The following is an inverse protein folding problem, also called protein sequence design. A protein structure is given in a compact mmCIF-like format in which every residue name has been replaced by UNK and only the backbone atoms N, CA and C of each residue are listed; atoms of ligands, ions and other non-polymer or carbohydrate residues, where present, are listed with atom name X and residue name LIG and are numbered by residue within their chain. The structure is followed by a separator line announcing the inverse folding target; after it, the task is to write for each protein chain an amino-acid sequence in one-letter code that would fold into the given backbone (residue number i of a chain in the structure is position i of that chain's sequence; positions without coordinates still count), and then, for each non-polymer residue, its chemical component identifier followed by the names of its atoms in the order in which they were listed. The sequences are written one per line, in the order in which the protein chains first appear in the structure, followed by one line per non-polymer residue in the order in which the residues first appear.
data_IF_362827057950
#
_entry.id   IF_362827057950
#
_cell.length_a   1.000
_cell.length_b   1.000
_cell.length_c   1.000
_cell.angle_alpha   90.00
_cell.angle_beta   90.00
_cell.angle_gamma   90.00
#
_symmetry.space_group_name_H-M   'P 1'
#
loop_
_entity.id
_entity.type
_entity.pdbx_description
1 polymer ?
#
# COMPACT_ATOMS: atom_id res chain seq x y z
N UNK A 1 -19.22 -27.88 17.32
CA UNK A 1 -19.37 -26.85 17.62
C UNK A 1 -19.74 -25.52 16.72
N UNK A 2 -20.96 -24.95 17.45
CA UNK A 2 -21.37 -24.11 16.69
C UNK A 2 -20.53 -22.65 16.61
N UNK A 3 -20.16 -22.17 15.17
CA UNK A 3 -19.07 -20.75 14.93
C UNK A 3 -19.43 -19.70 15.79
N UNK A 4 -18.68 -18.98 16.15
CA UNK A 4 -18.75 -17.60 16.39
C UNK A 4 -19.62 -16.76 15.73
N UNK A 5 -19.40 -16.92 14.20
CA UNK A 5 -20.33 -16.00 13.20
C UNK A 5 -20.00 -16.89 11.88
N UNK A 6 -20.99 -16.47 10.81
CA UNK A 6 -21.00 -17.54 9.89
C UNK A 6 -20.41 -17.15 8.45
N UNK A 7 -20.87 -15.66 8.42
CA UNK A 7 -20.14 -14.57 7.21
C UNK A 7 -19.17 -13.72 7.58
N UNK A 8 -18.03 -13.35 6.88
CA UNK A 8 -17.78 -11.98 6.44
C UNK A 8 -18.33 -10.93 5.73
N UNK A 9 -18.60 -9.97 5.35
CA UNK A 9 -18.56 -8.69 4.13
C UNK A 9 -17.56 -8.03 3.77
N UNK A 10 -16.74 -8.17 2.91
CA UNK A 10 -15.74 -7.41 2.21
C UNK A 10 -16.14 -6.56 1.19
N UNK A 11 -16.36 -5.59 1.18
CA UNK A 11 -16.47 -4.44 0.72
C UNK A 11 -14.99 -3.54 -0.54
N UNK A 12 -14.97 -3.55 -1.35
CA UNK A 12 -13.81 -3.15 -2.36
C UNK A 12 -13.08 -4.53 -2.83
N UNK A 13 -13.13 -4.71 -4.28
CA UNK A 13 -11.54 -5.95 -5.08
C UNK A 13 -10.73 -5.05 -4.65
N UNK A 14 -10.15 -4.34 -4.14
CA UNK A 14 -8.71 -3.29 -4.00
C UNK A 14 -7.64 -4.73 -3.54
N UNK A 15 -6.44 -4.09 -3.58
CA UNK A 15 -5.21 -5.21 -3.38
C UNK A 15 -5.09 -5.77 -1.79
N UNK A 16 -6.00 -4.95 -0.70
CA UNK A 16 -6.06 -5.13 0.61
C UNK A 16 -7.48 -5.92 0.61
N UNK A 17 -8.65 -5.56 0.08
CA UNK A 17 -9.55 -6.26 -0.18
C UNK A 17 -9.18 -7.80 -0.59
N UNK A 18 -8.61 -8.09 -1.67
CA UNK A 18 -8.29 -9.49 -2.39
C UNK A 18 -7.48 -10.03 -1.22
N UNK A 19 -6.37 -9.64 -0.61
CA UNK A 19 -5.42 -9.95 0.33
C UNK A 19 -6.22 -10.74 1.70
N UNK A 20 -7.23 -10.12 2.39
CA UNK A 20 -8.12 -10.33 3.27
C UNK A 20 -9.57 -11.17 2.74
N UNK A 21 -9.58 -11.53 1.69
CA UNK A 21 -10.51 -12.06 0.92
C UNK A 21 -9.62 -13.79 0.99
N UNK A 22 -8.40 -13.78 0.76
CA UNK A 22 -7.47 -14.99 0.37
C UNK A 22 -7.31 -15.63 1.99
N UNK A 23 -6.89 -14.85 3.07
CA UNK A 23 -6.47 -15.23 4.07
C UNK A 23 -7.71 -15.39 5.21
N UNK A 24 -8.73 -15.21 5.05
CA UNK A 24 -9.82 -15.67 5.72
C UNK A 24 -10.47 -16.99 4.70
N UNK A 25 -10.51 -17.19 3.46
CA UNK A 25 -11.12 -18.03 2.58
C UNK A 25 -10.12 -19.55 2.86
N UNK A 26 -8.75 -19.36 2.73
CA UNK A 26 -7.72 -19.74 3.50
C UNK A 26 -7.61 -20.56 5.02
N UNK A 27 -8.31 -19.78 5.44
CA UNK A 27 -8.86 -20.24 7.01
C UNK A 27 -10.19 -20.64 7.17
N UNK A 28 -11.03 -21.01 6.27
CA UNK A 28 -11.90 -21.59 6.36
C UNK A 28 -13.50 -21.11 6.62
N UNK A 29 -12.57 -19.52 6.70
CA UNK A 29 -13.79 -18.18 7.12
C UNK A 29 -15.05 -17.93 5.63
N UNK A 30 -16.26 -18.29 5.82
CA UNK A 30 -17.07 -17.58 4.37
C UNK A 30 -16.67 -16.25 4.18
N UNK A 31 -16.77 -16.15 3.20
CA UNK A 31 -16.30 -14.38 2.41
C UNK A 31 -17.36 -14.15 1.51
N UNK A 32 -18.09 -13.40 1.66
CA UNK A 32 -18.52 -12.39 0.45
C UNK A 32 -17.73 -10.91 -0.21
N UNK A 33 -17.49 -11.22 -1.15
CA UNK A 33 -16.91 -10.12 -1.63
C UNK A 33 -17.42 -9.26 -2.85
N UNK A 34 -17.96 -7.52 -2.28
CA UNK A 34 -18.58 -6.85 -2.91
C UNK A 34 -17.94 -5.95 -3.88
N UNK A 35 -17.90 -5.47 -5.21
CA UNK A 35 -16.93 -5.03 -6.35
C UNK A 35 -18.42 -3.80 -6.63
N UNK A 36 -18.28 -2.41 -6.39
CA UNK A 36 -18.97 -1.88 -7.34
C UNK A 36 -18.48 -1.69 -8.90
N UNK A 37 -17.34 -2.00 -9.46
CA UNK A 37 -17.01 -2.20 -10.68
C UNK A 37 -17.43 -3.49 -11.07
N UNK A 38 -17.29 -4.21 -12.33
CA UNK A 38 -17.82 -5.04 -13.48
C UNK A 38 -16.56 -5.71 -13.53
N UNK A 39 -15.46 -5.64 -13.66
CA UNK A 39 -14.13 -6.07 -13.50
C UNK A 39 -13.05 -5.63 -12.71
N UNK A 40 -11.59 -6.09 -12.02
CA UNK A 40 -10.21 -5.44 -11.58
C UNK A 40 -9.80 -4.26 -12.77
N UNK A 41 -9.43 -3.16 -11.76
CA UNK A 41 -8.61 -1.71 -12.66
C UNK A 41 -7.25 -2.58 -13.43
N UNK A 42 -7.20 -2.64 -14.27
CA UNK A 42 -6.28 -3.17 -15.10
C UNK A 42 -5.50 -2.07 -15.26
N UNK A 43 -5.10 -0.82 -15.05
CA UNK A 43 -4.43 0.20 -14.51
C UNK A 43 -2.66 -0.33 -13.54
N UNK A 44 -1.41 -0.62 -14.68
CA UNK A 44 -0.45 -1.10 -13.77
C UNK A 44 0.29 -0.30 -12.67
N UNK A 45 -0.49 0.56 -11.47
CA UNK A 45 -0.38 1.33 -10.74
C UNK A 45 0.86 0.31 -9.98
N UNK A 46 2.10 0.86 -9.57
CA UNK A 46 3.32 0.69 -9.21
C UNK A 46 2.94 0.17 -7.54
N UNK A 47 3.28 -1.19 -7.20
CA UNK A 47 3.40 -1.24 -5.73
C UNK A 47 4.44 -2.27 -5.45
N UNK A 48 5.46 -1.98 -4.60
CA UNK A 48 6.54 -2.29 -3.92
C UNK A 48 5.99 -3.20 -2.28
N UNK A 49 6.10 -4.09 -1.97
CA UNK A 49 5.77 -4.58 -0.90
C UNK A 49 7.02 -4.41 0.19
N UNK A 50 7.11 -3.84 0.91
CA UNK A 50 7.78 -3.67 2.01
C UNK A 50 8.13 -4.98 3.11
N UNK A 51 9.58 -5.41 3.57
CA UNK A 51 9.35 -5.87 4.62
C UNK A 51 8.57 -6.87 5.52
N UNK A 52 7.59 -5.72 6.07
CA UNK A 52 5.96 -5.67 6.92
C UNK A 52 5.18 -6.76 6.17
N UNK A 53 4.95 -6.27 4.73
CA UNK A 53 3.68 -7.15 3.99
C UNK A 53 3.90 -9.13 3.97
N UNK A 54 5.49 -8.44 3.59
CA UNK A 54 6.29 -10.70 3.00
C UNK A 54 5.68 -11.29 3.91
N UNK A 55 5.97 -11.40 5.48
CA UNK A 55 4.61 -12.35 6.10
C UNK A 55 3.06 -13.01 5.41
N UNK A 56 2.67 -11.50 5.11
CA UNK A 56 0.99 -11.90 4.64
C UNK A 56 1.15 -12.62 3.44
N UNK A 57 1.95 -12.14 2.68
CA UNK A 57 1.81 -12.95 1.31
C UNK A 57 2.28 -14.07 1.27
N UNK A 58 3.11 -14.52 2.02
CA UNK A 58 3.17 -15.75 2.28
C UNK A 58 2.61 -16.53 3.16
N UNK A 59 1.39 -15.99 4.15
CA UNK A 59 0.51 -16.49 4.88
C UNK A 59 -0.33 -17.16 3.73
N UNK A 60 -1.30 -15.84 3.16
CA UNK A 60 -2.19 -15.94 1.85
C UNK A 60 -1.60 -17.51 0.97
N UNK A 61 -0.33 -17.35 1.06
CA UNK A 61 0.49 -18.43 0.35
C UNK A 61 0.60 -17.93 -1.67
N UNK A 62 0.90 -16.81 -1.92
CA UNK A 62 1.13 -16.54 -2.85
C UNK A 62 2.76 -15.27 -3.53
N UNK A 63 3.04 -15.41 -1.60
CA UNK A 63 4.34 -15.19 -2.13
C UNK A 63 4.96 -15.62 -3.09
N UNK A 64 5.55 -16.74 -3.53
CA UNK A 64 6.50 -17.28 -4.42
C UNK A 64 5.85 -16.63 -5.82
N UNK A 65 4.50 -16.94 -6.45
CA UNK A 65 3.84 -17.04 -7.32
C UNK A 65 4.11 -15.15 -7.68
N UNK A 66 4.36 -14.40 -6.58
CA UNK A 66 4.79 -12.89 -6.87
C UNK A 66 5.82 -12.38 -7.09
N UNK A 67 6.79 -12.92 -6.55
CA UNK A 67 7.98 -13.46 -6.87
C UNK A 67 8.51 -13.77 -7.97
N UNK A 68 8.03 -14.76 -8.86
CA UNK A 68 8.25 -15.56 -10.05
C UNK A 68 7.46 -14.69 -11.19
N UNK A 69 6.53 -14.11 -10.91
CA UNK A 69 5.89 -13.42 -12.30
C UNK A 69 6.56 -11.48 -11.82
N UNK A 70 6.25 -11.16 -10.95
CA UNK A 70 7.41 -10.28 -10.43
C UNK A 70 8.92 -9.80 -10.21
N UNK A 71 9.33 -8.94 -9.75
CA UNK A 71 10.79 -9.05 -8.92
C UNK A 71 10.82 -8.99 -7.97
N UNK A 72 11.68 -9.33 -7.26
CA UNK A 72 12.46 -8.63 -5.80
C UNK A 72 13.38 -7.38 -5.90
N UNK A 73 12.67 -6.27 -5.43
CA UNK A 73 13.54 -5.20 -5.85
C UNK A 73 14.56 -5.24 -4.24
N UNK A 74 15.23 -4.60 -4.29
CA UNK A 74 16.39 -4.61 -3.18
C UNK A 74 17.12 -3.40 -3.16
N UNK A 75 17.09 -3.04 -3.92
CA UNK A 75 18.30 -1.76 -3.43
C UNK A 75 17.16 -0.45 -3.62
N UNK A 76 17.75 0.59 -2.93
CA UNK A 76 17.62 2.13 -2.90
C UNK A 76 18.54 2.99 -2.73
N UNK A 77 18.34 4.56 -3.42
CA UNK A 77 19.58 5.21 -3.48
C UNK A 77 18.73 6.43 -3.29
N UNK A 78 19.74 7.80 -2.39
CA UNK A 78 19.16 9.27 -2.76
C UNK A 78 20.53 9.27 -3.43
N UNK A 79 19.84 10.64 -4.00
CA UNK A 79 20.57 11.62 -4.84
C UNK A 79 20.47 13.17 -4.80
N UNK A 80 21.08 13.94 -5.18
CA UNK A 80 21.15 15.13 -5.47
C UNK A 80 20.95 15.07 -7.28
N UNK A 81 19.40 16.30 -7.31
CA UNK A 81 18.66 16.51 -8.32
C UNK A 81 19.90 17.28 -9.70
N UNK A 82 20.62 18.05 -9.00
CA UNK A 82 21.15 18.98 -9.72
C UNK A 82 22.45 18.10 -10.35
N UNK A 83 23.37 17.70 -9.67
CA UNK A 83 24.31 16.60 -10.20
C UNK A 83 24.04 14.63 -10.79
N UNK A 84 23.51 14.35 -10.27
CA UNK A 84 22.75 13.79 -10.16
C UNK A 84 23.86 12.56 -9.39
N UNK A 85 24.71 12.89 -8.26
CA UNK A 85 25.40 12.68 -7.96
C UNK A 85 25.23 11.72 -6.06
N UNK A 86 25.18 10.44 -5.67
CA UNK A 86 24.83 9.60 -5.02
C UNK A 86 24.58 10.09 -3.94
N UNK A 87 23.98 10.48 -2.45
CA UNK A 87 24.01 10.53 -1.51
C UNK A 87 23.90 9.42 -0.77
N UNK A 88 23.19 8.96 -1.00
CA UNK A 88 23.33 7.21 -0.07
C UNK A 88 22.70 5.90 -0.97
N UNK A 89 22.83 4.86 0.06
CA UNK A 89 22.66 3.48 -1.01
C UNK A 89 22.20 2.59 0.43
N UNK A 90 21.19 1.71 0.30
CA UNK A 90 20.53 0.54 0.90
C UNK A 90 20.33 -0.34 0.00
N UNK A 91 21.51 -1.87 0.22
CA UNK A 91 21.32 -3.08 0.05
C UNK A 91 20.19 -3.58 0.24
N UNK A 92 18.78 -4.18 -0.06
CA UNK A 92 17.86 -5.05 0.31
C UNK A 92 18.17 -6.25 0.24
N UNK A 93 19.31 -6.57 -0.28
CA UNK A 93 19.67 -8.29 0.06
C UNK A 93 20.06 -8.71 1.00
N UNK A 94 20.54 -7.82 1.98
CA UNK A 94 20.72 -8.27 3.63
C UNK A 94 19.60 -9.08 4.26
N UNK A 95 18.35 -9.01 3.65
CA UNK A 95 17.27 -9.82 3.90
C UNK A 95 16.60 -10.74 3.32
N UNK A 96 17.56 -11.58 2.43
CA UNK A 96 17.59 -12.42 1.71
C UNK A 96 17.50 -14.00 3.13
N UNK A 97 17.77 -13.67 4.26
CA UNK A 97 17.84 -14.60 5.23
C UNK A 97 17.62 -13.94 7.01
N UNK A 98 16.26 -14.08 6.84
CA UNK A 98 15.83 -13.31 8.41
C UNK A 98 15.10 -14.22 9.28
N UNK A 99 16.54 -14.85 10.18
CA UNK A 99 15.74 -16.27 10.85
C UNK A 99 15.12 -17.52 9.98
N UNK A 100 15.70 -17.67 8.98
CA UNK A 100 15.33 -18.55 7.75
C UNK A 100 14.09 -18.11 6.93
N UNK A 101 13.51 -16.80 7.02
CA UNK A 101 12.59 -15.96 6.18
C UNK A 101 13.07 -15.06 5.54
N UNK A 102 13.21 -15.10 3.99
CA UNK A 102 13.26 -14.07 3.18
C UNK A 102 12.16 -12.64 2.74
N UNK A 103 12.62 -12.00 3.91
CA UNK A 103 12.05 -10.80 4.01
C UNK A 103 12.23 -9.49 2.89
N UNK A 104 13.13 -9.91 1.64
CA UNK A 104 13.57 -9.14 0.78
C UNK A 104 12.23 -8.57 -0.24
N UNK A 105 11.94 -7.09 0.24
CA UNK A 105 10.94 -5.93 -0.55
C UNK A 105 10.41 -7.02 -2.20
N UNK A 106 9.13 -6.92 -2.87
CA UNK A 106 9.23 -7.72 -3.93
C UNK A 106 8.17 -6.65 -4.34
N UNK A 107 8.09 -6.50 -5.71
CA UNK A 107 7.76 -5.72 -6.63
C UNK A 107 6.26 -6.51 -7.42
N UNK A 108 5.13 -6.59 -7.70
CA UNK A 108 4.25 -7.06 -8.75
C UNK A 108 3.58 -5.26 -8.95
N UNK A 109 2.98 -5.45 -10.41
CA UNK A 109 2.56 -4.40 -10.30
C UNK A 109 0.84 -4.83 -10.26
N UNK A 110 -0.36 -3.83 -9.71
CA UNK A 110 -1.35 -4.34 -9.27
C UNK A 110 -2.36 -4.64 -9.91
N UNK A 111 -2.17 -4.23 -11.22
CA UNK A 111 -3.47 -5.00 -12.31
C UNK A 111 -3.01 -6.60 -12.17
N UNK A 112 -1.82 -7.08 -11.94
CA UNK A 112 -1.38 -8.59 -12.05
C UNK A 112 -1.38 -8.95 -10.47
N UNK A 113 -1.09 -8.26 -9.46
CA UNK A 113 -1.69 -9.26 -7.96
C UNK A 113 -2.78 -9.02 -7.75
N UNK A 114 -3.78 -8.14 -8.70
CA UNK A 114 -5.19 -8.19 -8.01
C UNK A 114 -5.70 -9.21 -8.76
N UNK A 115 -5.72 -9.69 -10.16
CA UNK A 115 -5.64 -10.85 -10.79
C UNK A 115 -4.87 -12.02 -9.96
N UNK A 116 -4.35 -12.36 -9.65
CA UNK A 116 -3.60 -13.26 -8.79
C UNK A 116 -4.32 -13.61 -8.00
N UNK A 117 -4.83 -12.75 -7.10
CA UNK A 117 -5.34 -13.40 -5.83
C UNK A 117 -6.73 -13.50 -5.96
N UNK A 118 -7.36 -12.67 -6.80
CA UNK A 118 -8.74 -13.30 -7.16
C UNK A 118 -8.78 -14.21 -7.47
N UNK A 119 -7.77 -14.78 -8.78
CA UNK A 119 -7.98 -16.21 -9.27
C UNK A 119 -7.86 -17.34 -8.21
N UNK A 120 -6.80 -16.76 -7.14
CA UNK A 120 -6.50 -17.83 -6.14
C UNK A 120 -8.26 -18.14 -5.37
N UNK A 121 -8.44 -16.91 -5.35
CA UNK A 121 -10.02 -16.65 -3.94
C UNK A 121 -10.92 -17.80 -4.86
N UNK A 122 -11.31 -17.66 -5.56
CA UNK A 122 -12.58 -17.78 -7.33
C UNK A 122 -11.92 -19.50 -6.96
N UNK A 123 -10.90 -20.28 -7.52
CA UNK A 123 -10.41 -21.38 -8.36
C UNK A 123 -10.29 -22.20 -6.93
N UNK A 124 -9.13 -21.36 -5.97
CA UNK A 124 -8.66 -22.75 -5.24
C UNK A 124 -9.66 -22.82 -3.98
N UNK A 125 -9.98 -21.51 -3.27
CA UNK A 125 -11.21 -21.53 -2.25
C UNK A 125 -12.59 -21.27 -2.27
N UNK A 126 -13.01 -21.15 -3.82
CA UNK A 126 -14.59 -21.23 -3.98
C UNK A 126 -15.32 -19.62 -3.56
N UNK A 127 -14.61 -18.84 -3.31
CA UNK A 127 -14.85 -17.92 -2.50
C UNK A 127 -16.00 -16.95 -3.50
N UNK A 128 -17.02 -16.12 -3.10
CA UNK A 128 -17.87 -15.67 -3.67
C UNK A 128 -17.61 -14.42 -3.97
N UNK A 129 -17.76 -13.30 -5.39
CA UNK A 129 -17.74 -12.06 -5.57
C UNK A 129 -19.10 -11.85 -6.11
N UNK A 130 -18.91 -10.40 -5.95
CA UNK A 130 -20.49 -9.78 -6.64
C UNK A 130 -20.02 -8.44 -6.94
N UNK A 131 -20.00 -8.95 -8.50
CA UNK A 131 -19.41 -7.56 -9.60
C UNK A 131 -20.27 -6.82 -9.66
N UNK A 132 -20.44 -5.36 -9.69
CA UNK A 132 -21.83 -4.39 -10.00
C UNK A 132 -22.58 -4.17 -9.23
N UNK A 133 -22.36 -3.86 -7.66
CA UNK A 133 -22.75 -4.61 -6.13
C UNK A 133 -21.67 -3.16 -5.93
N UNK A 134 -22.36 -2.01 -5.91
CA UNK A 134 -22.05 -0.72 -5.62
C UNK A 134 -22.22 -0.50 -3.81
N UNK A 135 -21.60 -0.51 -2.78
CA UNK A 135 -22.65 -0.67 -1.28
C UNK A 135 -22.77 1.24 -1.54
N UNK A 136 -23.82 1.52 -0.93
CA UNK A 136 -24.14 3.35 -0.75
C UNK A 136 -24.43 3.44 0.72
N UNK A 137 -24.78 2.21 1.46
CA UNK A 137 -24.82 2.45 3.26
C UNK A 137 -24.98 1.55 3.64
N UNK A 138 -24.13 1.12 5.12
CA UNK A 138 -23.86 -0.18 5.85
C UNK A 138 -24.76 0.18 7.03
N UNK A 139 -25.21 -0.48 7.87
CA UNK A 139 -25.87 -0.36 9.23
C UNK A 139 -25.88 -1.32 9.91
N UNK A 140 -26.42 -1.34 11.08
CA UNK A 140 -26.45 -2.84 12.22
C UNK A 140 -26.88 -2.19 13.34
N UNK A 141 -27.71 -3.59 14.03
CA UNK A 141 -28.41 -3.57 14.91
C UNK A 141 -27.51 -4.53 15.99
N UNK A 142 -28.31 -4.85 17.18
CA UNK A 142 -27.92 -5.86 18.21
C UNK A 142 -27.07 -7.36 17.64
N UNK A 143 -28.25 -7.45 17.03
CA UNK A 143 -27.96 -9.23 16.11
C UNK A 143 -27.07 -9.40 14.75
N UNK A 144 -27.04 -7.96 13.49
CA UNK A 144 -26.66 -8.46 12.74
C UNK A 144 -26.32 -7.03 12.06
N UNK A 145 -25.51 -7.45 10.97
CA UNK A 145 -25.01 -5.99 10.13
C UNK A 145 -25.26 -6.32 8.94
N UNK A 146 -25.62 -5.24 8.51
CA UNK A 146 -26.33 -5.52 6.58
C UNK A 146 -25.94 -4.42 6.25
N UNK A 147 -25.12 -4.23 4.70
CA UNK A 147 -25.03 -3.12 3.34
C UNK A 147 -25.99 -3.44 2.51
N UNK A 148 -26.79 -2.04 2.57
CA UNK A 148 -26.58 -1.76 0.82
C UNK A 148 -26.26 -1.48 -0.33
N UNK A 149 -26.81 -2.04 -1.05
CA UNK A 149 -25.95 -2.11 -2.59
C UNK A 149 -26.79 -1.54 -3.57
N UNK A 150 -26.33 -0.93 -4.39
CA UNK A 150 -26.98 -0.29 -5.96
C UNK A 150 -26.21 -1.46 -6.55
N UNK A 151 -27.08 -1.68 -7.88
CA UNK A 151 -27.04 -3.12 -8.44
C UNK A 151 -27.85 -2.76 -9.91
N UNK A 152 -27.17 -3.57 -10.79
CA UNK A 152 -28.17 -3.18 -11.91
C UNK A 152 -29.63 -3.28 -12.13
N UNK A 153 -30.03 -4.36 -11.32
CA UNK A 153 -31.74 -4.59 -11.02
C UNK A 153 -32.23 -4.03 -9.61
N UNK A 154 -31.45 -2.81 -9.14
CA UNK A 154 -31.68 -2.04 -8.22
C UNK A 154 -31.69 -2.47 -7.07
N UNK A 155 -32.06 -1.40 -5.50
CA UNK A 155 -31.39 -1.64 -4.54
C UNK A 155 -31.06 -2.48 -3.82
N UNK A 156 -30.20 -3.24 -3.22
CA UNK A 156 -30.37 -4.87 -2.58
C UNK A 156 -29.39 -4.84 -1.34
N UNK A 157 -30.60 -5.70 -0.12
CA UNK A 157 -29.68 -5.56 0.78
C UNK A 157 -28.76 -7.15 0.82
N UNK A 158 -27.48 -6.72 1.90
CA UNK A 158 -26.96 -8.33 1.94
C UNK A 158 -26.74 -8.42 3.25
N UNK A 159 -26.89 -9.24 4.60
CA UNK A 159 -26.78 -9.30 5.46
C UNK A 159 -25.70 -10.44 5.31
N UNK A 160 -24.67 -9.71 6.97
CA UNK A 160 -23.70 -10.43 6.97
C UNK A 160 -23.45 -10.25 9.01
N UNK A 161 -22.35 -11.04 9.62
CA UNK A 161 -22.08 -11.03 10.77
C UNK A 161 -20.74 -9.78 10.81
N UNK A 162 -19.55 -9.80 10.07
CA UNK A 162 -19.25 -8.52 10.03
C UNK A 162 -19.20 -7.88 8.64
N UNK A 163 -18.74 -6.65 8.38
CA UNK A 163 -18.70 -5.72 7.16
C UNK A 163 -16.96 -5.15 7.79
N UNK A 164 -16.40 -6.11 6.12
CA UNK A 164 -15.16 -4.83 6.38
C UNK A 164 -14.93 -4.24 5.26
N UNK A 165 -14.74 -2.64 5.19
CA UNK A 165 -14.53 -1.99 4.51
C UNK A 165 -13.45 -1.51 3.57
N UNK A 166 -12.71 -2.14 2.50
CA UNK A 166 -11.19 -2.24 1.74
C UNK A 166 -11.86 -1.31 0.49
N UNK A 167 -12.74 -0.51 0.47
CA UNK A 167 -13.61 0.33 -0.79
C UNK A 167 -12.71 1.56 -0.72
N UNK A 168 -11.73 2.43 -0.47
CA UNK A 168 -10.41 2.83 -0.88
C UNK A 168 -10.45 4.51 -0.19
N UNK A 169 -10.09 5.35 -0.54
CA UNK A 169 -9.93 6.34 -0.06
C UNK A 169 -11.23 7.40 -0.13
N UNK A 170 -12.27 6.94 -0.74
CA UNK A 170 -13.66 7.35 -0.95
C UNK A 170 -14.94 6.62 -0.13
N UNK A 171 -13.83 5.43 0.49
CA UNK A 171 -14.40 4.77 1.23
C UNK A 171 -16.78 5.40 1.74
N UNK A 172 -17.42 4.32 1.19
CA UNK A 172 -18.48 4.55 1.36
C UNK A 172 -18.79 3.95 3.13
N UNK A 173 -18.54 3.29 3.24
CA UNK A 173 -18.39 2.13 4.43
C UNK A 173 -17.58 3.57 5.51
N UNK A 174 -16.68 3.81 5.83
CA UNK A 174 -16.10 5.06 6.30
C UNK A 174 -16.98 5.97 6.77
N UNK A 175 -17.87 6.71 5.24
CA UNK A 175 -18.73 7.66 5.59
C UNK A 175 -19.99 7.01 6.36
N UNK A 176 -20.16 5.78 6.20
CA UNK A 176 -21.62 5.35 7.07
C UNK A 176 -21.44 5.37 8.56
N UNK A 177 -19.89 5.65 8.55
CA UNK A 177 -19.41 5.30 10.47
C UNK A 177 -19.35 7.11 10.67
N UNK A 178 -18.57 8.20 10.06
CA UNK A 178 -18.06 9.13 10.11
C UNK A 178 -18.58 9.97 9.31
N UNK A 179 -19.14 11.44 9.73
CA UNK A 179 -18.88 12.81 8.71
C UNK A 179 -17.82 13.23 8.51
N UNK A 180 -16.84 12.96 9.01
CA UNK A 180 -15.22 13.59 8.59
C UNK A 180 -14.08 12.30 8.58
N UNK A 181 -12.85 12.61 7.82
CA UNK A 181 -11.76 12.08 7.48
C UNK A 181 -10.47 12.98 8.12
N UNK A 182 -10.73 13.19 9.64
CA UNK A 182 -9.66 14.39 10.18
C UNK A 182 -8.16 13.74 9.41
N UNK A 183 -7.37 15.04 9.37
CA UNK A 183 -6.00 15.22 8.58
C UNK A 183 -6.16 16.42 7.76
N UNK A 184 -4.85 16.29 6.76
CA UNK A 184 -4.79 17.30 5.67
C UNK A 184 -4.17 16.45 4.30
N UNK A 185 -3.97 17.73 3.38
CA UNK A 185 -3.88 17.46 2.27
C UNK A 185 -2.46 18.37 2.18
N UNK A 186 -1.57 18.02 1.61
CA UNK A 186 -0.34 18.61 1.08
C UNK A 186 -0.38 19.73 -0.08
N UNK A 187 -0.11 20.63 0.27
CA UNK A 187 -0.18 21.88 -0.75
C UNK A 187 0.58 21.64 -2.12
N UNK A 188 1.07 20.80 -2.31
CA UNK A 188 1.90 19.89 -3.65
C UNK A 188 1.40 18.95 -4.04
N UNK A 189 1.08 18.95 -6.01
CA UNK A 189 0.83 17.98 -6.51
C UNK A 189 1.89 17.05 -6.95
N UNK A 190 1.40 15.44 -7.62
CA UNK A 190 2.67 14.43 -7.74
C UNK A 190 2.13 14.34 -8.95
N UNK A 191 2.57 14.41 -9.86
CA UNK A 191 2.17 13.45 -11.14
C UNK A 191 3.18 11.94 -11.20
N UNK A 192 2.28 10.85 -11.45
CA UNK A 192 2.99 9.96 -11.56
C UNK A 192 2.71 8.91 -12.73
N UNK A 193 3.86 8.58 -13.43
CA UNK A 193 3.82 8.08 -14.74
C UNK A 193 4.41 6.76 -14.60
N UNK A 194 4.29 5.60 -15.83
CA UNK A 194 4.62 4.55 -16.31
C UNK A 194 5.88 4.68 -17.64
N UNK A 195 6.79 4.76 -17.39
CA UNK A 195 7.20 4.95 -18.97
C UNK A 195 8.32 3.47 -19.25
N UNK A 196 8.86 3.41 -20.45
CA UNK A 196 10.06 2.65 -20.62
C UNK A 196 11.20 3.68 -21.27
N UNK A 197 11.98 4.04 -20.59
CA UNK A 197 13.37 4.65 -20.59
C UNK A 197 14.68 3.76 -20.10
N UNK A 198 15.78 3.92 -20.53
CA UNK A 198 16.85 3.01 -20.33
C UNK A 198 17.70 3.91 -19.61
N UNK A 199 17.29 4.06 -17.91
CA UNK A 199 17.76 4.43 -17.04
C UNK A 199 19.33 4.00 -16.37
N UNK A 200 19.44 3.04 -17.04
CA UNK A 200 20.68 1.92 -16.54
C UNK A 200 21.71 2.64 -17.18
N UNK A 201 21.66 2.75 -18.22
CA UNK A 201 23.04 3.79 -18.90
C UNK A 201 23.13 5.00 -18.81
N UNK A 202 22.14 5.38 -17.98
CA UNK A 202 22.54 7.35 -17.57
C UNK A 202 22.89 7.25 -16.50
N UNK A 203 22.44 6.42 -15.22
CA UNK A 203 23.54 6.07 -14.06
C UNK A 203 23.52 4.93 -13.46
N UNK A 204 23.78 5.18 -12.24
CA UNK A 204 24.37 3.68 -11.59
C UNK A 204 22.97 3.64 -10.81
N UNK A 205 22.23 2.92 -11.13
CA UNK A 205 20.40 3.30 -10.96
C UNK A 205 20.08 2.38 -9.98
N UNK A 206 19.65 2.41 -9.19
CA UNK A 206 19.20 1.09 -8.14
C UNK A 206 17.85 0.91 -8.48
N UNK A 207 16.94 0.16 -7.70
CA UNK A 207 15.99 -0.25 -8.13
C UNK A 207 14.76 0.65 -8.00
N UNK A 208 14.76 1.05 -6.26
CA UNK A 208 14.62 2.64 -6.54
C UNK A 208 15.12 3.87 -6.16
N UNK A 209 14.61 5.11 -6.63
CA UNK A 209 15.98 6.26 -6.95
C UNK A 209 15.04 7.24 -6.14
N UNK A 210 15.40 8.04 -5.26
CA UNK A 210 14.82 9.34 -5.02
C UNK A 210 15.77 10.60 -5.29
N UNK A 211 15.69 11.28 -6.36
CA UNK A 211 15.90 12.70 -6.45
C UNK A 211 15.18 13.74 -5.67
N UNK A 212 16.52 14.36 -5.04
CA UNK A 212 16.21 15.77 -3.61
C UNK A 212 16.60 16.78 -4.23
N UNK A 213 15.00 17.44 -4.16
CA UNK A 213 14.67 19.32 -4.64
C UNK A 213 13.49 19.40 -4.30
N UNK A 214 13.30 21.14 -4.02
CA UNK A 214 12.36 21.72 -3.87
C UNK A 214 11.32 21.21 -4.21
N UNK A 215 11.17 21.68 -5.87
CA UNK A 215 9.79 21.57 -6.65
C UNK A 215 9.98 20.53 -7.72
N UNK A 216 11.26 19.93 -7.89
CA UNK A 216 11.51 18.90 -8.84
C UNK A 216 11.58 17.64 -8.64
N UNK A 217 11.51 17.10 -6.92
CA UNK A 217 11.49 16.10 -6.46
C UNK A 217 11.13 14.72 -7.42
N UNK A 218 11.93 13.75 -7.24
CA UNK A 218 11.33 12.74 -8.30
C UNK A 218 11.72 11.27 -7.56
N UNK A 219 10.80 10.61 -8.06
CA UNK A 219 11.28 9.13 -7.85
C UNK A 219 11.21 8.44 -8.91
N UNK A 220 12.09 7.63 -9.12
CA UNK A 220 12.32 6.45 -9.85
C UNK A 220 12.57 5.27 -9.78
N UNK A 221 11.44 4.30 -9.84
CA UNK A 221 11.56 3.03 -9.59
C UNK A 221 11.37 2.30 -10.44
N UNK A 222 12.04 0.81 -10.48
CA UNK A 222 11.69 -0.39 -11.58
C UNK A 222 10.76 -1.22 -10.58
N UNK A 223 9.36 -1.10 -11.87
CA UNK A 223 8.12 -2.31 -11.49
C UNK A 223 8.27 -3.40 -12.27
N UNK A 224 8.84 -3.89 -12.68
CA UNK A 224 8.51 -4.95 -13.84
C UNK A 224 10.37 -5.44 -14.30
N UNK A 225 10.84 -6.16 -14.60
CA UNK A 225 11.93 -7.12 -15.50
C UNK A 225 11.88 -6.82 -16.50
N UNK A 226 10.84 -6.24 -17.80
CA UNK A 226 10.91 -5.94 -19.10
C UNK A 226 11.27 -4.23 -18.71
N UNK A 227 11.85 -3.56 -18.15
CA UNK A 227 12.29 -2.46 -17.89
C UNK A 227 11.41 -0.98 -17.71
N UNK A 228 10.26 -1.56 -17.61
CA UNK A 228 8.71 -0.71 -17.11
C UNK A 228 9.26 0.01 -15.72
N UNK A 229 9.48 1.52 -15.86
CA UNK A 229 9.61 2.24 -14.56
C UNK A 229 8.76 3.51 -14.11
N UNK A 230 8.24 3.22 -12.60
CA UNK A 230 7.50 3.97 -12.20
C UNK A 230 8.32 5.44 -12.26
N UNK A 231 7.82 6.51 -12.79
CA UNK A 231 8.62 7.75 -12.80
C UNK A 231 7.05 8.51 -11.50
N UNK A 232 7.62 9.39 -10.16
CA UNK A 232 6.70 9.85 -9.96
C UNK A 232 7.33 11.45 -9.41
N UNK A 233 6.59 12.61 -9.47
CA UNK A 233 7.43 13.99 -9.77
C UNK A 233 6.13 14.99 -9.07
N UNK A 234 7.28 15.67 -8.40
CA UNK A 234 6.86 16.89 -7.88
C UNK A 234 5.91 17.43 -9.34
N UNK A 235 4.64 18.53 -8.99
CA UNK A 235 3.38 19.22 -10.03
C UNK A 235 3.40 20.92 -9.00
N UNK A 236 3.30 21.50 -9.72
CA UNK A 236 2.35 22.40 -9.62
C UNK A 236 0.90 22.33 -9.56
N UNK A 237 0.03 23.02 -7.87
CA UNK A 237 -1.24 22.56 -8.01
C UNK A 237 -1.89 23.07 -8.95
N UNK A 238 -3.32 22.49 -9.01
CA UNK A 238 -4.50 22.99 -9.52
C UNK A 238 -4.33 23.32 -11.17
N UNK A 239 -3.40 22.98 -12.07
CA UNK A 239 -3.43 22.59 -13.25
C UNK A 239 -4.46 21.64 -13.89
N UNK A 240 -5.03 21.44 -14.52
CA UNK A 240 -5.95 20.83 -15.41
C UNK A 240 -4.95 19.95 -15.96
N UNK A 241 -5.83 18.58 -16.49
CA UNK A 241 -5.18 17.40 -16.85
C UNK A 241 -4.34 17.81 -18.48
N UNK A 242 -4.69 18.94 -19.21
CA UNK A 242 -4.69 18.91 -20.46
C UNK A 242 -3.07 19.62 -20.12
N UNK A 243 -3.18 20.57 -19.22
CA UNK A 243 -1.71 21.65 -19.11
C UNK A 243 -0.47 20.69 -18.30
N UNK A 244 -0.67 19.91 -17.23
CA UNK A 244 0.01 18.44 -17.06
C UNK A 244 0.23 17.71 -17.76
N UNK A 245 -0.49 17.34 -19.20
CA UNK A 245 0.44 16.60 -20.69
C UNK A 245 0.80 17.39 -21.20
N UNK A 246 0.91 18.44 -21.64
CA UNK A 246 1.64 19.72 -22.14
C UNK A 246 3.10 20.32 -21.42
N UNK A 247 2.91 19.81 -20.28
CA UNK A 247 4.47 20.41 -19.69
C UNK A 247 5.24 18.64 -19.28
N UNK A 248 4.73 17.72 -19.48
CA UNK A 248 4.78 16.10 -19.16
C UNK A 248 6.96 16.55 -19.35
N UNK A 249 6.75 16.28 -21.36
CA UNK A 249 8.02 16.30 -21.93
C UNK A 249 9.11 17.06 -21.70
N UNK A 250 8.87 18.64 -21.21
CA UNK A 250 9.52 19.75 -20.47
C UNK A 250 10.36 19.45 -19.20
N UNK A 251 9.21 19.03 -18.51
CA UNK A 251 9.72 18.58 -17.10
C UNK A 251 10.43 17.09 -17.03
N UNK A 252 10.37 16.02 -17.95
CA UNK A 252 11.20 15.17 -17.61
C UNK A 252 12.97 15.18 -18.84
N UNK A 253 12.63 15.91 -19.78
CA UNK A 253 13.84 16.74 -20.03
C UNK A 253 14.79 17.32 -18.83
N UNK A 254 13.96 17.80 -18.29
CA UNK A 254 14.89 18.47 -17.36
C UNK A 254 15.36 18.04 -15.98
N UNK A 255 14.47 16.94 -15.58
CA UNK A 255 13.87 16.22 -14.29
C UNK A 255 14.93 14.82 -14.20
N UNK A 256 14.78 14.59 -15.28
CA UNK A 256 15.12 12.88 -15.70
C UNK A 256 16.88 12.69 -15.76
N UNK A 257 17.79 12.03 -15.69
CA UNK A 257 19.27 11.46 -15.93
C UNK A 257 19.04 11.22 -17.50
N UNK A 258 20.08 11.81 -18.16
CA UNK A 258 20.00 11.92 -19.64
C UNK A 258 19.21 12.84 -20.48
N UNK A 259 18.33 13.77 -19.87
CA UNK A 259 17.99 14.66 -20.34
C UNK A 259 16.75 14.31 -21.24
N UNK A 260 16.32 13.62 -21.31
CA UNK A 260 15.49 12.74 -22.44
C UNK A 260 14.51 13.53 -23.15
N UNK A 261 14.89 13.64 -24.56
CA UNK A 261 13.50 14.51 -25.60
C UNK A 261 12.01 13.19 -25.84
N UNK A 262 11.34 13.30 -25.90
CA UNK A 262 9.79 12.87 -25.97
C UNK A 262 9.86 11.34 -26.67
N UNK A 263 10.54 11.62 -27.96
CA UNK A 263 11.24 9.98 -28.86
C UNK A 263 12.06 9.58 -28.24
N UNK A 264 12.34 9.79 -27.15
CA UNK A 264 13.51 8.62 -26.16
C UNK A 264 13.12 8.17 -25.24
N UNK A 265 11.98 8.00 -24.55
CA UNK A 265 11.02 7.40 -23.93
C UNK A 265 9.74 7.12 -24.54
N UNK A 266 9.31 5.76 -23.90
CA UNK A 266 7.62 5.72 -24.28
C UNK A 266 6.78 5.37 -22.65
N UNK A 267 5.79 6.34 -22.89
CA UNK A 267 4.55 6.73 -21.62
C UNK A 267 3.91 5.61 -22.18
N UNK A 268 3.87 5.20 -21.04
CA UNK A 268 2.54 3.72 -20.96
C UNK A 268 1.46 4.43 -19.99
N UNK A 269 1.49 5.02 -19.34
CA UNK A 269 0.42 6.03 -18.06
C UNK A 269 0.79 6.47 -17.51
N UNK A 270 -0.25 7.87 -16.92
CA UNK A 270 0.04 9.09 -16.18
C UNK A 270 -1.16 9.17 -15.55
N UNK A 271 -0.85 10.05 -14.23
CA UNK A 271 -1.93 10.32 -13.53
C UNK A 271 -1.86 11.45 -12.69
N UNK A 272 -2.41 12.40 -12.23
CA UNK A 272 -1.88 13.21 -11.45
C UNK A 272 -2.58 12.59 -9.88
N UNK A 273 -1.71 12.82 -8.42
CA UNK A 273 -2.45 12.62 -7.72
C UNK A 273 -2.33 14.14 -6.21
N UNK A 274 -3.14 13.88 -5.34
CA UNK A 274 -3.05 14.80 -4.04
C UNK A 274 -2.60 14.16 -3.11
N UNK A 275 -1.74 14.36 -2.11
CA UNK A 275 -1.40 13.55 -0.87
C UNK A 275 -1.90 13.66 0.45
N UNK A 276 -2.12 13.42 1.08
CA UNK A 276 -2.83 13.23 2.23
C UNK A 276 -2.24 12.80 3.41
N UNK A 277 -2.92 13.35 4.30
CA UNK A 277 -2.42 12.36 5.71
C UNK A 277 -3.93 12.58 6.25
N UNK A 278 -4.25 11.17 6.55
CA UNK A 278 -5.38 11.26 7.00
C UNK A 278 -6.41 9.82 7.40
N UNK A 279 -6.53 9.66 8.86
CA UNK A 279 -7.22 8.52 9.46
C UNK A 279 -8.44 8.45 10.19
N UNK A 280 -9.65 7.81 10.18
CA UNK A 280 -10.70 7.61 10.71
C UNK A 280 -10.28 7.59 12.01
N UNK A 281 -11.05 7.91 12.90
CA UNK A 281 -11.60 8.00 14.36
C UNK A 281 -11.69 6.83 14.98
N UNK A 282 -12.07 5.80 14.43
CA UNK A 282 -11.52 4.50 14.50
C UNK A 282 -11.90 3.41 13.49
N UNK A 283 -11.35 2.38 13.92
CA UNK A 283 -11.38 1.30 12.43
C UNK A 283 -12.14 0.60 13.02
N UNK A 284 -12.91 0.87 13.83
CA UNK A 284 -14.29 -0.22 14.19
C UNK A 284 -15.37 0.23 14.54
N UNK A 285 -16.77 -0.01 14.25
CA UNK A 285 -17.90 0.49 15.22
C UNK A 285 -18.59 -0.83 14.86
N UNK A 286 -18.96 -1.48 16.20
CA UNK A 286 -19.47 -2.87 16.72
C UNK A 286 -19.14 -3.53 15.81
N UNK A 287 -19.97 -4.14 14.20
CA UNK A 287 -19.46 -5.03 13.55
C UNK A 287 -19.02 -4.62 12.30
N UNK A 288 -18.76 -2.95 11.85
CA UNK A 288 -18.27 -2.71 10.59
C UNK A 288 -16.80 -2.40 10.94
N UNK A 289 -15.97 -2.62 10.27
CA UNK A 289 -14.10 -2.26 10.36
C UNK A 289 -14.26 -1.64 9.22
N UNK A 290 -12.49 -0.95 8.95
CA UNK A 290 -12.05 -0.48 8.21
C UNK A 290 -11.08 -1.42 8.55
N UNK A 291 -10.38 -0.51 6.89
CA UNK A 291 -8.57 -1.50 6.60
C UNK A 291 -8.01 -0.75 5.39
N UNK A 292 -6.31 -0.50 5.26
CA UNK A 292 -6.25 0.14 4.42
C UNK A 292 -6.50 1.86 3.87
N UNK A 293 -6.82 1.86 2.42
CA UNK A 293 -7.44 3.41 2.15
C UNK A 293 -8.83 3.75 2.70
N UNK A 294 -9.29 2.92 3.01
CA UNK A 294 -10.70 3.15 3.80
C UNK A 294 -10.50 3.64 5.12
N UNK A 295 -9.62 3.35 6.16
CA UNK A 295 -9.07 3.68 7.09
C UNK A 295 -8.30 4.86 7.46
N UNK A 296 -7.24 4.51 7.04
CA UNK A 296 -6.27 5.73 6.55
C UNK A 296 -5.61 6.04 5.23
N UNK A 297 -4.80 7.03 5.23
CA UNK A 297 -4.03 7.65 3.76
C UNK A 297 -3.10 8.10 4.45
N UNK A 298 -1.84 7.92 3.43
CA UNK A 298 -0.71 8.69 3.30
C UNK A 298 0.19 9.21 2.37
N UNK A 299 0.98 9.91 2.30
CA UNK A 299 1.71 9.83 0.48
C UNK A 299 2.49 8.87 0.68
N UNK A 300 2.68 9.09 -0.67
CA UNK A 300 3.53 7.83 -1.25
C UNK A 300 4.57 7.13 -1.01
N UNK A 301 5.51 8.51 -0.72
CA UNK A 301 6.84 8.13 -0.71
C UNK A 301 7.34 7.87 0.85
N UNK A 302 7.76 5.93 0.52
CA UNK A 302 8.41 5.23 1.07
C UNK A 302 7.79 4.23 0.91
N UNK A 303 6.53 4.21 0.09
CA UNK A 303 5.91 3.17 -0.03
C UNK A 303 4.86 2.45 1.01
N UNK A 304 3.98 3.29 2.16
CA UNK A 304 3.89 2.81 3.16
C UNK A 304 2.62 2.64 3.28
N UNK A 305 1.26 3.35 2.14
CA UNK A 305 0.21 2.81 1.64
C UNK A 305 -0.30 1.41 1.74
N UNK A 306 0.58 0.84 0.84
CA UNK A 306 0.32 -0.19 0.37
C UNK A 306 0.51 -1.33 1.57
N UNK A 307 1.71 -1.02 1.67
CA UNK A 307 2.12 -1.85 2.54
C UNK A 307 1.58 -2.32 4.33
N UNK A 308 1.32 -1.17 4.43
CA UNK A 308 0.25 -0.67 5.84
C UNK A 308 -0.91 -1.33 5.81
N UNK A 309 -1.34 -0.77 4.68
CA UNK A 309 -2.93 -1.61 4.36
C UNK A 309 -2.81 -3.02 4.18
N UNK A 310 -1.76 -4.15 3.97
CA UNK A 310 -1.17 -5.21 3.96
C UNK A 310 -1.31 -5.55 5.71
N UNK A 311 -0.43 -5.12 6.07
CA UNK A 311 -0.57 -5.03 7.31
C UNK A 311 -1.29 -4.92 8.28
N UNK A 312 -1.97 -4.04 7.95
CA UNK A 312 -3.90 -4.37 8.52
C UNK A 312 -4.81 -5.37 8.24
N UNK A 313 -4.61 -5.68 6.68
CA UNK A 313 -5.71 -6.89 6.89
C UNK A 313 -4.91 -8.16 7.28
N UNK A 314 -3.32 -7.80 7.44
CA UNK A 314 -2.66 -9.33 8.39
C UNK A 314 -3.26 -9.45 9.64
N UNK A 315 -3.36 -8.18 10.27
CA UNK A 315 -3.76 -8.19 11.60
C UNK A 315 -5.34 -8.18 12.14
N UNK A 316 -5.81 -7.88 10.95
CA UNK A 316 -7.80 -7.87 11.00
C UNK A 316 -7.80 -9.28 10.42
N UNK A 317 -6.87 -10.35 9.75
CA UNK A 317 -7.39 -11.44 9.78
C UNK A 317 -6.95 -12.20 11.47
N UNK A 318 -5.96 -12.10 12.23
CA UNK A 318 -5.44 -12.72 13.17
C UNK A 318 -6.90 -12.67 14.13
N UNK A 319 -7.13 -11.21 14.16
CA UNK A 319 -8.82 -10.87 15.22
C UNK A 319 -9.74 -11.81 14.74
N UNK A 320 -9.83 -11.80 13.18
CA UNK A 320 -10.86 -12.60 13.28
C UNK A 320 -11.05 -14.30 13.02
N UNK A 321 -9.89 -14.44 12.87
CA UNK A 321 -9.46 -16.38 12.53
C UNK A 321 -9.58 -16.72 14.26
N UNK A 322 -9.36 -15.68 15.25
CA UNK A 322 -9.37 -15.32 16.59
C UNK A 322 -10.37 -16.43 17.08
N UNK A 323 -11.54 -15.07 16.69
CA UNK A 323 -13.00 -15.22 16.99
C UNK A 323 -13.32 -16.65 16.78
N UNK A 324 -12.76 -16.83 15.08
CA UNK A 324 -13.69 -18.09 14.76
C UNK A 324 -13.38 -19.51 15.19
N UNK A 325 -12.24 -19.26 15.61
CA UNK A 325 -11.38 -20.42 16.54
C UNK A 325 -11.92 -20.82 18.13
N UNK A 326 -12.57 -19.66 18.47
CA UNK A 326 -12.74 -19.44 20.25
C UNK A 326 -11.86 -19.43 20.77
N UNK A 327 -10.69 -19.06 20.35
CA UNK A 327 -9.84 -17.87 20.80
C UNK A 327 -9.54 -16.77 21.31
N UNK A 328 -10.36 -15.80 20.98
CA UNK A 328 -10.97 -14.66 21.29
C UNK A 328 -11.89 -14.45 21.19
N UNK A 329 -12.18 -13.51 22.31
CA UNK A 329 -13.85 -12.51 21.88
C UNK A 329 -14.00 -11.75 20.97
N UNK A 330 -14.63 -10.99 21.02
CA UNK A 330 -15.12 -9.85 20.52
C UNK A 330 -14.10 -8.48 20.26
N UNK A 331 -14.01 -8.58 21.74
CA UNK A 331 -13.01 -7.00 22.27
C UNK A 331 -11.58 -7.33 21.23
N UNK A 332 -11.22 -8.34 20.72
CA UNK A 332 -9.59 -8.27 20.01
C UNK A 332 -9.66 -7.13 18.72
N UNK A 333 -10.94 -7.21 18.11
CA UNK A 333 -11.38 -5.84 17.44
C UNK A 333 -11.14 -4.33 17.75
N UNK A 334 -11.63 -4.56 18.93
CA UNK A 334 -11.25 -3.33 19.41
C UNK A 334 -9.52 -2.67 19.65
N UNK A 335 -9.00 -3.84 19.91
CA UNK A 335 -7.63 -3.73 20.00
C UNK A 335 -7.50 -3.68 18.91
N UNK A 336 -7.76 -4.11 18.02
CA UNK A 336 -7.40 -4.22 16.12
C UNK A 336 -7.46 -2.49 15.62
N UNK A 337 -8.33 -1.84 16.33
CA UNK A 337 -8.69 -0.45 15.91
C UNK A 337 -7.61 0.18 16.97
N UNK A 338 -7.48 0.08 18.12
CA UNK A 338 -6.46 0.62 18.84
C UNK A 338 -5.14 0.38 18.10
N UNK A 339 -4.40 -0.65 17.64
CA UNK A 339 -3.18 -0.29 17.38
C UNK A 339 -2.92 -0.22 15.96
N UNK A 340 -3.90 -0.44 15.27
CA UNK A 340 -3.60 0.15 13.60
C UNK A 340 -3.49 1.80 13.92
N UNK A 341 -4.47 1.96 14.69
CA UNK A 341 -3.94 3.50 14.70
C UNK A 341 -3.12 3.90 15.01
N UNK A 342 -2.89 3.85 16.40
CA UNK A 342 -0.91 3.81 16.95
C UNK A 342 -0.13 3.88 15.59
N UNK A 343 -0.20 1.93 15.35
CA UNK A 343 0.93 2.20 14.20
C UNK A 343 0.58 3.18 12.60
N UNK A 344 -0.51 3.75 12.78
CA UNK A 344 -0.37 4.95 11.72
C UNK A 344 0.09 6.03 12.35
N UNK A 345 -0.07 6.43 13.01
CA UNK A 345 0.29 7.79 13.63
C UNK A 345 1.75 7.61 13.88
N UNK A 346 2.42 6.92 14.66
CA UNK A 346 3.87 6.50 15.06
C UNK A 346 5.05 6.01 13.68
N UNK A 347 3.98 5.59 13.24
CA UNK A 347 5.05 5.02 11.80
C UNK A 347 4.86 5.24 10.79
N UNK A 348 3.16 5.16 10.12
CA UNK A 348 2.79 5.61 8.63
C UNK A 348 2.96 6.75 8.43
N UNK A 349 2.19 7.80 9.15
CA UNK A 349 2.25 9.13 9.23
C UNK A 349 3.85 9.94 9.48
N UNK A 350 4.13 9.83 10.45
CA UNK A 350 5.49 10.20 10.49
C UNK A 350 6.35 10.35 9.81
N UNK A 351 6.93 8.67 9.07
CA UNK A 351 7.65 8.02 8.29
C UNK A 351 7.43 8.51 6.97
N UNK A 352 6.39 8.67 6.49
CA UNK A 352 5.75 9.23 5.15
C UNK A 352 5.46 10.43 5.17
N UNK A 353 5.38 11.21 5.83
CA UNK A 353 5.77 12.68 6.05
C UNK A 353 7.37 12.88 5.77
N UNK A 354 8.07 12.69 6.71
CA UNK A 354 9.92 12.61 6.77
C UNK A 354 9.90 11.94 5.33
N UNK A 355 9.55 11.35 4.84
CA UNK A 355 10.41 10.80 3.29
C UNK A 355 9.72 11.86 2.34
N UNK A 356 8.84 12.70 2.56
CA UNK A 356 8.35 13.49 1.57
C UNK A 356 9.03 14.82 1.70
N UNK A 357 9.02 15.45 2.84
CA UNK A 357 10.13 16.48 3.75
C UNK A 357 11.40 16.43 2.80
N UNK A 358 11.77 15.40 3.18
CA UNK A 358 13.57 14.92 2.70
C UNK A 358 13.53 14.96 1.45
N UNK A 359 12.44 14.16 0.55
CA UNK A 359 12.69 14.06 -1.00
C UNK A 359 12.44 15.45 -1.87
N UNK A 360 11.31 16.82 -1.03
CA UNK A 360 11.05 17.91 -1.39
C UNK A 360 12.00 18.68 -0.97
N UNK A 361 13.45 18.40 -0.40
CA UNK A 361 14.05 19.39 0.80
C UNK A 361 14.68 20.63 -0.31
N UNK A 362 14.75 21.51 0.38
CA UNK A 362 15.26 23.15 -0.70
C UNK A 362 16.81 22.86 -0.45
N UNK A 363 17.56 22.58 0.43
CA UNK A 363 19.34 22.72 0.95
C UNK A 363 19.63 21.66 0.28
N UNK A 364 19.48 20.70 -0.62
CA UNK A 364 19.96 19.59 -1.05
C UNK A 364 21.31 19.23 -0.67
N UNK A 365 22.02 20.05 -1.12
CA UNK A 365 23.68 21.03 -0.86
C UNK A 365 24.32 19.99 0.33
N UNK A 366 23.21 20.39 1.30
CA UNK A 366 24.12 20.15 2.87
C UNK A 366 23.00 19.01 3.58
N UNK A 367 22.09 18.73 2.80
CA UNK A 367 21.16 17.12 3.58
C UNK A 367 21.89 16.14 4.22
N UNK A 368 22.94 15.95 3.78
CA UNK A 368 23.61 14.64 4.55
C UNK A 368 24.70 15.06 6.03
N UNK A 369 23.98 16.02 6.28
CA UNK A 369 24.69 16.63 7.35
C UNK A 369 23.59 16.97 8.65
N UNK A 370 22.26 17.41 7.94
CA UNK A 370 21.26 16.93 8.77
C UNK A 370 20.13 16.12 8.96
N UNK A 371 19.82 15.45 8.15
CA UNK A 371 18.98 14.18 7.60
C UNK A 371 19.34 13.16 8.45
N UNK A 372 19.04 13.02 9.69
CA UNK A 372 19.45 11.69 10.24
C UNK A 372 18.68 10.58 9.18
N UNK A 373 18.47 9.87 9.01
CA UNK A 373 18.34 9.10 7.68
C UNK A 373 19.01 8.59 6.97
N UNK A 374 19.84 10.03 6.02
CA UNK A 374 20.71 9.85 5.21
C UNK A 374 22.33 10.07 5.58
N UNK A 375 21.91 10.51 6.70
CA UNK A 375 23.47 10.21 7.53
C UNK A 375 23.99 8.54 8.13
N UNK A 376 22.51 8.25 8.81
CA UNK A 376 22.56 6.65 8.92
C UNK A 376 23.24 5.79 7.93
N UNK A 377 22.00 6.09 6.63
CA UNK A 377 22.52 5.34 5.64
C UNK A 377 23.71 5.28 4.89
N UNK A 378 24.75 6.81 4.94
CA UNK A 378 25.97 7.01 4.59
C UNK A 378 26.79 5.75 5.25
N UNK A 379 26.93 6.13 6.74
CA UNK A 379 27.54 5.15 7.44
C UNK A 379 27.03 3.28 7.37
N UNK A 380 25.97 3.22 6.64
CA UNK A 380 25.92 1.90 6.98
C UNK A 380 26.16 1.36 5.13
N UNK A 381 26.50 2.51 4.29
CA UNK A 381 26.87 1.64 2.93
C UNK A 381 27.62 0.65 3.02
N UNK A 382 28.75 0.40 3.59
CA UNK A 382 29.59 -0.91 3.76
C UNK A 382 29.43 -1.85 4.87
N UNK A 383 28.08 -1.42 5.87
CA UNK A 383 28.27 -2.13 6.77
C UNK A 383 26.45 -3.33 6.33
N UNK A 384 26.96 -4.48 6.51
CA UNK A 384 25.48 -5.08 5.59
C UNK A 384 24.84 -5.21 7.02
N UNK A 385 25.42 -5.90 8.35
CA UNK A 385 24.47 -5.66 9.53
C UNK A 385 23.71 -4.78 9.93
N UNK A 386 24.24 -3.25 9.88
CA UNK A 386 23.58 -2.12 9.98
C UNK A 386 22.26 -1.91 9.16
N UNK A 387 22.91 -2.22 7.69
CA UNK A 387 21.59 -1.94 6.97
C UNK A 387 20.35 -2.97 7.06
N UNK A 388 20.70 -4.34 7.29
CA UNK A 388 20.20 -5.22 8.03
C UNK A 388 19.08 -4.48 9.05
N UNK A 389 19.56 -4.29 10.02
CA UNK A 389 19.03 -3.44 11.22
C UNK A 389 18.29 -2.42 11.06
N UNK A 390 18.38 -1.49 10.36
CA UNK A 390 18.16 -0.35 9.69
C UNK A 390 16.77 -0.90 8.95
N UNK A 391 17.14 -1.94 7.90
CA UNK A 391 15.30 -2.10 7.43
C UNK A 391 14.65 -2.78 8.17
N UNK A 392 14.91 -3.60 9.11
CA UNK A 392 14.05 -4.22 9.91
C UNK A 392 13.54 -3.62 11.31
N UNK A 393 13.71 -2.35 10.92
CA UNK A 393 12.81 -1.49 12.00
C UNK A 393 11.48 -0.85 11.09
N UNK A 394 11.41 -1.42 10.07
CA UNK A 394 9.97 -1.68 9.41
C UNK A 394 9.12 -2.69 9.67
N UNK A 395 9.64 -3.23 10.72
CA UNK A 395 8.94 -4.54 11.12
C UNK A 395 7.82 -4.37 12.23
N UNK A 396 8.55 -2.90 12.60
CA UNK A 396 7.65 -2.24 13.68
C UNK A 396 5.97 -1.94 13.84
N UNK A 397 6.24 -1.85 12.15
CA UNK A 397 4.40 -1.67 11.46
C UNK A 397 3.50 -2.79 11.85
N UNK A 398 3.98 -3.59 11.98
CA UNK A 398 3.41 -5.24 12.54
C UNK A 398 3.28 -4.90 14.34
N UNK A 399 2.08 -5.81 14.32
CA UNK A 399 1.80 -6.02 15.78
C UNK A 399 0.63 -7.14 15.69
N UNK A 400 1.57 -8.29 16.99
CA UNK A 400 1.34 -9.71 16.60
C UNK A 400 0.06 -9.78 17.47
N UNK A 401 -1.48 -9.92 16.76
CA UNK A 401 -3.04 -9.80 17.88
C UNK A 401 -2.71 -11.14 18.23
N UNK A 402 -2.45 -12.16 18.31
CA UNK A 402 -2.10 -13.82 18.54
C UNK A 402 -1.74 -13.59 19.97
N UNK A 403 -0.63 -12.84 20.47
CA UNK A 403 -0.46 -13.10 21.57
C UNK A 403 -1.54 -12.55 22.87
N UNK A 404 -2.78 -12.16 22.53
CA UNK A 404 -4.24 -11.97 23.11
C UNK A 404 -4.84 -13.12 23.01
N UNK A 405 -4.51 -14.17 22.36
CA UNK A 405 -5.23 -15.31 22.71
C UNK A 405 -5.24 -15.94 23.85
N UNK A 406 -6.88 -16.58 24.26
CA UNK A 406 -6.77 -17.27 24.91
C UNK A 406 -5.62 -18.58 25.11
N UNK A 407 -5.00 -19.14 26.44
CA UNK A 407 -4.28 -19.97 26.18
C UNK A 407 -5.64 -21.26 26.48
N UNK A 408 -5.21 -22.15 25.58
CA UNK A 408 -6.21 -23.44 25.34
C UNK A 408 -6.31 -24.12 26.52
#
# INVERSE_FOLDING_TARGET
MERSFKKVIVVGAGPSGLLLCLLLAKHGIPVLLLEASDDLDDRPRAAIYGPPAIPDLKRAGILDEVRRQGMTAGTMAWWRMEDHSRLARLDGSVLDDVDGEDLRTTCLVLDQLDRLMLNEFLTKYRGEIKWNHKVVEVQQDDGAVWVEAETPDGRTRITGDYVVGCDGATSQVRKSLFDDFPGFTWDKQIVATNIYYDFESKFEAADSNFLIHENHFVMIAKITTDGLYRVTYGELPGLSWEEIKERQPEIFEKILPGHPKSNEYKLVSMAPYKMHQRCAPSFRVGRILLAADAAHLCNPWGGQGITGGFVDVGGLYECLAGIWDGKADDKILDLYSEKRIEKWKDIIDTVSQDNFRRVSDSASSTILERDPLLIECRKAENDKEKQKEMMLQSMQLRYDFTQHYTKG
#
